data_IF_025583438380
#
_entry.id   IF_025583438380
#
_cell.length_a   1.000
_cell.length_b   1.000
_cell.length_c   1.000
_cell.angle_alpha   90.00
_cell.angle_beta   90.00
_cell.angle_gamma   90.00
#
_symmetry.space_group_name_H-M   'P 1'
#
loop_
_entity.id
_entity.type
_entity.pdbx_description
1 polymer ?
#
# COMPACT_ATOMS: atom_id res chain seq x y z
N UNK A 1 -5.58 -5.33 -30.38
CA UNK A 1 -5.64 -6.05 -28.91
C UNK A 1 -6.82 -5.65 -28.14
N UNK A 2 -7.25 -7.01 -27.73
CA UNK A 2 -8.84 -6.34 -27.12
C UNK A 2 -8.68 -7.07 -25.61
N UNK A 3 -8.45 -6.00 -24.61
CA UNK A 3 -8.23 -5.89 -23.47
C UNK A 3 -9.58 -5.90 -22.60
N UNK A 4 -9.81 -7.29 -22.07
CA UNK A 4 -11.40 -7.03 -21.23
C UNK A 4 -11.40 -6.40 -20.04
N UNK A 5 -9.93 -6.02 -20.03
CA UNK A 5 -9.97 -5.23 -18.21
C UNK A 5 -8.83 -3.71 -18.18
N UNK A 6 -9.54 -3.01 -18.12
CA UNK A 6 -8.44 -1.86 -18.00
C UNK A 6 -8.06 -1.14 -16.93
N UNK A 7 -7.21 -0.94 -16.19
CA UNK A 7 -7.02 -0.19 -14.79
C UNK A 7 -6.13 1.18 -15.11
N UNK A 8 -7.28 2.16 -14.51
CA UNK A 8 -6.64 3.34 -15.05
C UNK A 8 -5.72 3.85 -13.63
N UNK A 9 -4.94 4.19 -13.82
CA UNK A 9 -3.91 4.64 -12.73
C UNK A 9 -2.66 3.53 -12.41
N UNK A 10 -1.61 3.76 -12.55
CA UNK A 10 -0.04 2.63 -12.16
C UNK A 10 0.38 2.75 -10.98
N UNK A 11 -0.72 3.49 -9.77
CA UNK A 11 -0.41 3.52 -8.66
C UNK A 11 -0.68 1.92 -7.60
N UNK A 12 -0.27 1.99 -6.21
CA UNK A 12 -0.34 1.19 -5.40
C UNK A 12 -1.79 -0.15 -6.03
N UNK A 13 -2.24 0.63 -5.62
CA UNK A 13 -3.71 0.42 -5.83
C UNK A 13 -3.69 -0.39 -7.49
N UNK A 14 -3.95 0.35 -8.57
CA UNK A 14 -4.18 -0.12 -9.51
C UNK A 14 -2.52 -1.35 -10.34
N UNK A 15 -1.71 -1.42 -9.79
CA UNK A 15 -0.92 -2.12 -9.52
C UNK A 15 -1.45 -3.61 -8.36
N UNK A 16 -1.58 -3.30 -7.74
CA UNK A 16 -2.21 -4.55 -7.24
C UNK A 16 -3.49 -5.06 -7.27
N UNK A 17 -4.15 -4.63 -8.42
CA UNK A 17 -5.11 -5.07 -9.12
C UNK A 17 -5.23 -6.08 -10.30
N UNK A 18 -4.32 -5.26 -10.68
CA UNK A 18 -3.18 -6.19 -12.01
C UNK A 18 -2.75 -7.17 -11.61
N UNK A 19 -1.60 -7.05 -10.50
CA UNK A 19 -1.84 -8.25 -9.91
C UNK A 19 -2.51 -9.44 -8.99
N UNK A 20 -3.83 -8.95 -8.94
CA UNK A 20 -5.14 -9.23 -8.56
C UNK A 20 -5.08 -11.04 -9.68
N UNK A 21 -5.55 -9.57 -10.52
CA UNK A 21 -6.32 -10.27 -12.02
C UNK A 21 -5.39 -11.38 -12.60
N UNK A 22 -4.16 -10.86 -13.00
CA UNK A 22 -2.96 -12.23 -12.96
C UNK A 22 -2.91 -13.29 -12.59
N UNK A 23 -2.77 -13.03 -11.70
CA UNK A 23 -2.85 -14.55 -10.37
C UNK A 23 -4.17 -15.56 -10.34
N UNK A 24 -5.35 -14.67 -11.01
CA UNK A 24 -6.61 -15.15 -11.22
C UNK A 24 -7.01 -15.79 -12.40
N UNK A 25 -5.76 -15.27 -13.73
CA UNK A 25 -5.56 -15.71 -14.88
C UNK A 25 -6.01 -14.78 -16.21
N UNK A 26 -6.82 -13.65 -15.71
CA UNK A 26 -7.12 -12.74 -16.31
C UNK A 26 -5.74 -11.76 -16.49
N UNK A 27 -6.03 -11.22 -18.14
CA UNK A 27 -5.48 -10.36 -18.82
C UNK A 27 -6.05 -8.71 -18.36
N UNK A 28 -5.28 -8.00 -17.87
CA UNK A 28 -5.40 -6.33 -17.82
C UNK A 28 -4.20 -5.60 -18.36
N UNK A 29 -4.97 -4.03 -18.77
CA UNK A 29 -4.36 -3.29 -19.30
C UNK A 29 -4.10 -1.91 -18.39
N UNK A 30 -2.79 -1.42 -17.76
CA UNK A 30 -2.84 -0.62 -16.54
C UNK A 30 -1.98 0.95 -17.72
N UNK A 31 -3.43 1.68 -17.41
CA UNK A 31 -2.58 2.87 -17.86
C UNK A 31 -2.56 3.64 -17.03
N UNK A 32 -1.09 4.39 -17.43
CA UNK A 32 -0.54 5.20 -16.45
C UNK A 32 -0.64 6.72 -17.09
N UNK A 33 -0.78 7.63 -16.54
CA UNK A 33 -0.29 9.35 -17.00
C UNK A 33 1.68 9.46 -17.12
N UNK A 34 2.20 9.29 -15.83
CA UNK A 34 3.54 9.36 -15.80
C UNK A 34 4.25 8.37 -16.53
N UNK A 35 5.64 8.75 -17.23
CA UNK A 35 6.42 8.04 -18.29
C UNK A 35 7.17 6.85 -17.13
N UNK A 36 7.00 7.08 -16.19
CA UNK A 36 7.79 5.90 -14.90
C UNK A 36 7.32 6.18 -13.97
N UNK A 37 7.41 5.00 -13.06
CA UNK A 37 7.02 4.65 -11.51
C UNK A 37 7.69 5.69 -10.64
N UNK A 38 7.07 6.79 -10.25
CA UNK A 38 7.65 7.72 -9.17
C UNK A 38 8.10 6.88 -7.82
N UNK A 39 8.77 6.30 -7.29
CA UNK A 39 9.32 5.86 -6.19
C UNK A 39 9.74 7.22 -4.98
N UNK A 40 9.81 8.00 -5.37
CA UNK A 40 9.61 9.33 -4.57
C UNK A 40 8.66 10.21 -3.69
N UNK A 41 8.64 10.50 -2.16
CA UNK A 41 7.59 11.24 -1.80
C UNK A 41 6.68 10.23 -0.80
N UNK A 42 6.38 9.34 -1.14
CA UNK A 42 4.85 7.95 -0.37
C UNK A 42 5.49 7.35 0.71
N UNK A 43 5.20 7.92 2.11
CA UNK A 43 5.31 6.66 2.82
C UNK A 43 3.73 6.52 3.28
N UNK A 44 3.30 5.40 3.96
CA UNK A 44 2.21 4.76 4.27
C UNK A 44 2.53 4.08 5.43
N UNK A 45 1.33 3.87 6.55
CA UNK A 45 1.39 3.05 7.14
C UNK A 45 0.58 1.40 7.14
N UNK A 46 1.16 0.63 7.11
CA UNK A 46 0.07 -0.41 6.65
C UNK A 46 -0.24 -1.08 7.60
N UNK A 47 -1.92 -1.40 8.15
CA UNK A 47 -2.17 -2.16 9.05
C UNK A 47 -2.18 -3.68 9.12
N UNK A 48 -2.82 -4.41 9.89
CA UNK A 48 -2.14 -5.97 9.87
C UNK A 48 -3.22 -6.10 8.76
N UNK A 49 -4.59 -5.72 8.71
CA UNK A 49 -5.39 -6.56 7.22
C UNK A 49 -4.82 -5.95 5.79
N UNK A 50 -3.80 -5.01 5.74
CA UNK A 50 -3.00 -4.05 4.66
C UNK A 50 -2.16 -5.82 4.23
N UNK A 51 -1.67 -6.15 6.02
CA UNK A 51 -0.31 -7.26 5.54
C UNK A 51 -0.77 -8.51 4.89
N UNK A 52 -2.40 -8.81 5.95
CA UNK A 52 -2.98 -9.82 4.91
C UNK A 52 -3.56 -9.63 3.52
N UNK A 53 -3.72 -8.58 3.19
CA UNK A 53 -4.08 -8.50 1.54
C UNK A 53 -2.73 -8.42 0.75
N UNK A 54 -1.28 -8.07 1.27
CA UNK A 54 -0.31 -8.27 0.53
C UNK A 54 0.15 -9.45 0.94
N UNK A 55 -0.16 -10.48 1.87
CA UNK A 55 0.26 -12.24 1.74
C UNK A 55 -0.45 -12.54 0.99
N UNK A 56 -2.47 -12.30 0.59
CA UNK A 56 -2.54 -12.98 -0.84
C UNK A 56 -2.53 -12.58 -2.28
N UNK A 57 -1.64 -11.68 -2.18
CA UNK A 57 -0.84 -11.50 -3.58
C UNK A 57 0.27 -11.56 -3.50
N UNK A 58 0.78 -12.27 -2.77
CA UNK A 58 2.15 -12.92 -2.88
C UNK A 58 3.19 -11.95 -2.56
N UNK A 59 3.39 -11.01 -2.07
CA UNK A 59 4.07 -9.47 -2.12
C UNK A 59 4.62 -9.35 -0.57
N UNK A 60 4.43 -9.41 0.25
CA UNK A 60 4.58 -8.97 1.66
C UNK A 60 6.29 -10.03 1.85
N UNK A 61 6.41 -10.90 1.19
CA UNK A 61 7.67 -11.18 1.85
C UNK A 61 9.31 -10.80 1.29
N UNK A 62 8.86 -9.96 0.32
CA UNK A 62 9.88 -8.37 -0.03
C UNK A 62 9.67 -7.55 0.51
N UNK A 63 8.55 -7.38 1.31
CA UNK A 63 8.45 -6.17 2.15
C UNK A 63 8.79 -6.43 4.07
N UNK A 64 8.66 -7.64 4.11
CA UNK A 64 8.92 -8.20 5.39
C UNK A 64 10.54 -7.74 5.80
N UNK A 65 11.16 -7.68 4.95
CA UNK A 65 12.55 -7.66 5.87
C UNK A 65 13.05 -5.61 5.36
N UNK A 66 12.11 -5.63 5.25
CA UNK A 66 12.02 -3.56 4.64
C UNK A 66 11.46 -2.38 5.31
N UNK A 67 10.30 -2.86 6.10
CA UNK A 67 9.43 -2.37 7.20
C UNK A 67 10.11 -1.48 8.53
N UNK A 68 8.89 -0.90 8.74
CA UNK A 68 9.37 -0.46 10.15
C UNK A 68 8.30 -0.43 10.78
N UNK A 69 8.28 -1.05 12.27
CA UNK A 69 7.56 -1.29 13.21
C UNK A 69 7.13 0.29 13.41
N UNK A 70 5.74 0.41 13.64
CA UNK A 70 5.13 1.84 14.36
C UNK A 70 4.82 1.20 15.74
N UNK A 71 5.95 2.30 16.75
CA UNK A 71 5.73 1.76 17.83
C UNK A 71 4.73 2.45 18.87
N UNK A 72 4.33 3.73 18.51
CA UNK A 72 3.06 4.53 18.66
C UNK A 72 3.00 5.88 17.94
N UNK A 73 1.79 6.48 18.70
CA UNK A 73 1.11 7.72 17.56
C UNK A 73 1.19 8.76 18.50
N UNK A 74 2.34 10.28 18.71
CA UNK A 74 1.68 10.94 19.26
C UNK A 74 1.19 12.25 18.74
N UNK A 75 0.21 12.39 19.28
CA UNK A 75 -1.10 13.58 18.82
C UNK A 75 -0.65 14.67 19.72
N UNK A 76 -0.83 15.77 19.07
CA UNK A 76 -0.36 17.18 19.71
C UNK A 76 -1.47 18.39 19.28
N UNK A 77 -2.06 18.92 20.06
CA UNK A 77 -3.14 19.91 19.51
C UNK A 77 -2.41 21.25 19.94
N UNK A 78 -2.17 22.00 18.69
CA UNK A 78 -1.43 23.19 18.66
C UNK A 78 -1.87 24.40 19.32
N UNK A 79 -3.17 24.11 19.89
CA UNK A 79 -3.88 25.89 20.58
C UNK A 79 -3.52 25.56 22.04
N UNK A 80 -3.39 24.10 22.58
CA UNK A 80 -3.33 23.86 24.12
C UNK A 80 -2.63 23.31 24.54
N UNK A 81 -1.54 23.16 23.47
CA UNK A 81 0.24 22.46 24.03
C UNK A 81 -0.11 21.26 24.66
N UNK A 82 -1.25 20.38 24.44
CA UNK A 82 -1.49 18.86 25.14
C UNK A 82 -0.85 18.09 23.95
N UNK A 83 -0.01 16.90 24.74
CA UNK A 83 0.34 16.20 23.53
C UNK A 83 -0.19 14.60 24.64
N UNK A 84 -0.79 13.76 23.25
CA UNK A 84 -1.47 12.33 24.21
C UNK A 84 -0.59 11.71 23.34
N UNK A 85 0.08 10.37 23.71
CA UNK A 85 1.19 9.24 23.55
C UNK A 85 0.30 8.10 23.22
N UNK A 86 -0.12 7.21 22.37
CA UNK A 86 -1.08 6.08 22.08
C UNK A 86 0.15 5.12 21.76
N UNK A 87 0.11 4.20 22.83
CA UNK A 87 1.31 3.15 22.23
C UNK A 87 0.84 1.84 21.44
N UNK A 88 0.89 1.73 20.25
CA UNK A 88 0.38 0.57 19.63
C UNK A 88 1.09 -0.65 20.67
N UNK A 89 0.16 -1.41 21.65
CA UNK A 89 -0.04 -2.57 21.90
C UNK A 89 0.42 -4.02 20.86
N UNK A 90 1.33 -4.42 20.44
CA UNK A 90 1.49 -5.38 19.78
C UNK A 90 0.56 -6.50 19.97
N UNK A 91 -0.52 -6.99 18.95
CA UNK A 91 -1.11 -8.18 19.59
C UNK A 91 -0.49 -9.43 19.23
#
# INVERSE_FOLDING_TARGET
MEEDIVVVGGGVAGLATALALHRVGLKSLVLERADSLRTAGAAFILWPNAWKALDSLGVAHALRPRYSLLDGIRGCSNCTGVSKEVQLKQG
#
